data_IF_602565414207
#
_entry.id   IF_602565414207
#
_cell.length_a   1.000
_cell.length_b   1.000
_cell.length_c   1.000
_cell.angle_alpha   90.00
_cell.angle_beta   90.00
_cell.angle_gamma   90.00
#
_symmetry.space_group_name_H-M   'P 1'
#
loop_
_entity.id
_entity.type
_entity.pdbx_description
1 polymer ?
#
# COMPACT_ATOMS: atom_id res chain seq x y z
N UNK A 1 3.06 14.59 13.95
CA UNK A 1 2.25 14.38 12.50
C UNK A 1 1.97 12.95 12.50
N UNK A 2 0.61 12.86 12.93
CA UNK A 2 0.16 11.20 12.49
C UNK A 2 0.80 11.14 10.88
N UNK A 3 1.21 10.49 10.81
CA UNK A 3 2.42 9.20 10.08
C UNK A 3 1.16 8.38 9.23
N UNK A 4 1.20 8.98 7.78
CA UNK A 4 0.05 8.51 6.71
C UNK A 4 -0.29 6.78 6.84
N UNK A 5 -1.60 6.29 7.10
CA UNK A 5 -0.80 5.06 7.74
C UNK A 5 -1.09 3.89 6.19
N UNK A 6 -0.98 4.76 5.15
CA UNK A 6 -0.63 5.00 3.85
C UNK A 6 1.01 4.22 3.33
N UNK A 7 1.73 5.36 4.42
CA UNK A 7 3.28 5.49 4.48
C UNK A 7 3.52 4.19 5.27
N UNK A 8 2.83 4.05 5.96
CA UNK A 8 3.66 2.96 7.51
C UNK A 8 3.04 1.55 6.93
N UNK A 9 1.89 1.42 5.75
CA UNK A 9 1.86 0.39 4.82
C UNK A 9 2.15 -0.33 4.25
N UNK A 10 3.06 1.03 3.73
CA UNK A 10 4.21 0.71 2.25
C UNK A 10 5.48 0.76 2.67
N UNK A 11 5.42 1.01 4.44
CA UNK A 11 7.32 1.01 5.11
C UNK A 11 6.70 -0.71 5.55
N UNK A 12 5.42 -1.37 5.90
CA UNK A 12 5.92 -2.20 6.44
C UNK A 12 6.06 -3.43 5.04
N UNK A 13 5.52 -3.54 4.23
CA UNK A 13 5.11 -4.14 2.89
C UNK A 13 6.57 -4.41 2.65
N UNK A 14 7.27 -3.33 2.70
CA UNK A 14 8.79 -3.21 1.71
C UNK A 14 9.96 -3.43 2.77
N UNK A 15 9.71 -3.73 4.14
CA UNK A 15 10.86 -3.20 5.15
C UNK A 15 11.94 -3.97 4.79
N UNK A 16 11.96 -5.21 4.17
CA UNK A 16 13.33 -6.08 3.55
C UNK A 16 13.95 -5.67 2.61
N UNK A 17 13.34 -4.46 1.77
CA UNK A 17 13.96 -3.55 0.91
C UNK A 17 13.82 -2.32 0.96
N UNK A 18 15.18 -2.00 2.46
CA UNK A 18 15.42 -0.61 2.63
C UNK A 18 15.43 0.42 1.37
N UNK A 19 15.83 -0.21 0.49
CA UNK A 19 16.61 0.88 -1.15
C UNK A 19 15.35 0.77 -1.44
N UNK A 20 14.94 0.13 -2.06
CA UNK A 20 13.09 -0.21 -2.55
C UNK A 20 12.20 1.33 -1.81
N UNK A 21 12.28 1.19 -0.89
CA UNK A 21 11.70 1.80 0.34
C UNK A 21 11.83 3.68 -0.09
N UNK A 22 13.26 3.29 0.18
CA UNK A 22 13.74 5.45 -0.13
C UNK A 22 13.87 5.92 -1.33
N UNK A 23 13.93 4.79 -2.74
CA UNK A 23 14.22 5.41 -3.70
C UNK A 23 12.76 5.17 -4.60
N UNK A 24 11.78 4.74 -3.93
CA UNK A 24 10.05 4.55 -4.38
C UNK A 24 9.29 5.52 -3.36
N UNK A 25 10.39 6.29 -2.66
CA UNK A 25 9.25 7.45 -1.77
C UNK A 25 8.88 8.99 -2.86
N UNK A 26 9.84 9.08 -3.69
CA UNK A 26 9.00 10.20 -4.05
C UNK A 26 7.72 9.65 -5.21
N UNK A 27 7.93 8.61 -5.69
CA UNK A 27 6.47 7.79 -6.31
C UNK A 27 5.70 8.07 -5.77
N UNK A 28 5.82 7.28 -4.76
CA UNK A 28 4.33 7.00 -3.55
C UNK A 28 3.62 8.66 -2.84
N UNK A 29 4.98 9.86 -3.10
CA UNK A 29 4.28 10.82 -2.58
C UNK A 29 3.46 11.61 -3.70
N UNK A 30 4.08 11.51 -4.70
CA UNK A 30 3.28 12.18 -6.21
C UNK A 30 2.33 11.33 -6.34
N UNK A 31 2.02 9.95 -6.09
CA UNK A 31 0.92 9.14 -6.09
C UNK A 31 -0.27 9.17 -5.12
N UNK A 32 0.16 9.73 -3.77
CA UNK A 32 -1.22 10.13 -2.93
C UNK A 32 -1.41 11.75 -3.44
N UNK A 33 -0.58 12.58 -3.37
CA UNK A 33 -1.60 13.42 -4.06
C UNK A 33 -2.10 13.95 -5.53
N UNK A 34 -2.04 12.94 -6.27
CA UNK A 34 -2.61 12.41 -7.78
C UNK A 34 -4.09 11.48 -6.74
N UNK A 35 -3.70 10.73 -6.30
CA UNK A 35 -4.90 10.14 -6.26
C UNK A 35 -6.12 10.54 -4.91
N UNK A 36 -5.73 11.65 -4.41
CA UNK A 36 -6.27 12.48 -3.13
C UNK A 36 -7.50 11.46 -2.55
N UNK A 37 -6.96 10.59 -2.00
CA UNK A 37 -7.09 9.84 -1.15
C UNK A 37 -7.94 10.23 0.28
N UNK A 38 -9.15 10.39 0.77
CA UNK A 38 -10.06 10.80 1.11
C UNK A 38 -9.41 10.40 2.59
N UNK A 39 -10.19 11.70 3.21
CA UNK A 39 -9.46 11.38 4.67
C UNK A 39 -10.60 9.83 5.49
N UNK A 40 -11.80 9.52 4.77
CA UNK A 40 -12.42 8.99 5.15
C UNK A 40 -11.96 7.58 4.41
N UNK A 41 -11.32 7.10 3.43
CA UNK A 41 -11.03 5.92 2.53
C UNK A 41 -9.62 5.51 4.04
N UNK A 42 -8.34 6.94 4.57
CA UNK A 42 -7.58 6.43 5.22
C UNK A 42 -8.40 6.27 6.44
N UNK A 43 -9.45 6.57 7.24
CA UNK A 43 -10.61 6.17 8.06
C UNK A 43 -11.02 4.42 8.50
N UNK A 44 -10.81 3.97 7.26
CA UNK A 44 -11.33 3.10 7.39
C UNK A 44 -10.12 2.13 7.24
N UNK A 45 -9.51 2.00 6.81
CA UNK A 45 -7.99 1.66 6.97
C UNK A 45 -8.07 1.45 8.18
N UNK A 46 -7.51 2.28 8.57
CA UNK A 46 -7.71 2.54 10.20
C UNK A 46 -8.76 2.02 11.45
N UNK A 47 -9.96 1.47 10.92
CA UNK A 47 -10.39 0.68 11.66
C UNK A 47 -10.57 -1.27 11.22
N UNK A 48 -9.74 -1.43 10.29
CA UNK A 48 -9.36 -2.84 10.54
C UNK A 48 -8.37 -3.50 11.76
N UNK A 49 -8.37 -4.27 12.20
CA UNK A 49 -7.63 -4.85 13.04
C UNK A 49 -6.28 -5.28 12.60
N UNK A 50 -5.22 -5.06 13.62
CA UNK A 50 -3.65 -5.91 13.47
C UNK A 50 -3.63 -6.69 12.56
N UNK A 51 -4.43 -7.86 12.94
CA UNK A 51 -4.28 -8.94 12.35
C UNK A 51 -4.96 -8.71 10.55
N UNK A 52 -5.77 -7.70 10.34
CA UNK A 52 -5.96 -8.34 9.17
C UNK A 52 -5.28 -7.43 8.50
N UNK A 53 -4.30 -6.04 9.27
CA UNK A 53 -3.48 -5.26 8.50
C UNK A 53 -2.32 -6.07 8.43
N UNK A 54 -2.13 -7.35 9.18
CA UNK A 54 -0.56 -7.84 8.96
C UNK A 54 -0.69 -8.53 7.57
N UNK A 55 -2.34 -9.01 7.36
CA UNK A 55 -2.81 -9.94 5.84
C UNK A 55 -2.51 -9.09 5.10
N UNK A 56 -2.90 -8.12 4.71
CA UNK A 56 -2.76 -6.64 3.66
C UNK A 56 -1.36 -6.93 3.14
N UNK A 57 -0.49 -6.69 4.46
CA UNK A 57 0.82 -6.11 4.26
C UNK A 57 1.98 -7.15 4.12
N UNK A 58 1.39 -8.62 4.11
CA UNK A 58 2.15 -9.82 3.45
C UNK A 58 1.61 -9.73 1.73
N UNK A 59 0.18 -9.94 1.50
CA UNK A 59 -0.32 -9.88 0.40
C UNK A 59 0.36 -9.10 -0.41
N UNK A 60 0.41 -7.26 0.00
CA UNK A 60 1.10 -6.63 -0.67
C UNK A 60 2.35 -7.18 -0.88
N UNK A 61 2.83 -7.86 -0.02
CA UNK A 61 4.81 -8.25 0.00
C UNK A 61 4.70 -9.20 -1.31
N UNK A 62 3.57 -10.11 -1.35
CA UNK A 62 3.72 -11.56 -1.92
C UNK A 62 3.53 -10.84 -3.85
N UNK A 63 2.99 -10.49 -3.79
CA UNK A 63 2.41 -9.53 -5.16
C UNK A 63 3.31 -8.45 -5.71
N UNK A 64 3.89 -8.17 -4.96
CA UNK A 64 5.04 -7.31 -5.13
C UNK A 64 6.38 -7.92 -5.07
N UNK A 65 6.88 -9.07 -4.92
CA UNK A 65 7.64 -9.84 -4.52
C UNK A 65 8.52 -9.89 -6.00
N UNK A 66 8.49 -10.14 -6.83
CA UNK A 66 9.28 -10.45 -8.19
C UNK A 66 9.76 -9.02 -8.73
N UNK A 67 8.00 -7.59 -8.74
CA UNK A 67 9.30 -6.59 -9.09
C UNK A 67 10.09 -5.93 -7.95
N UNK A 68 9.87 -6.04 -6.76
CA UNK A 68 10.80 -5.73 -5.47
C UNK A 68 12.54 -6.69 -5.97
N UNK A 69 11.92 -7.81 -6.48
CA UNK A 69 13.25 -8.68 -6.40
C UNK A 69 14.21 -8.31 -8.02
N UNK A 70 13.43 -8.01 -9.08
CA UNK A 70 13.74 -6.81 -10.43
C UNK A 70 14.78 -5.93 -10.03
N UNK A 71 13.92 -4.81 -9.33
CA UNK A 71 14.70 -3.48 -8.91
C UNK A 71 15.57 -3.57 -7.86
N UNK A 72 15.94 -4.26 -6.93
CA UNK A 72 17.17 -4.82 -6.23
C UNK A 72 18.24 -5.34 -6.83
N UNK A 73 17.89 -6.76 -7.88
CA UNK A 73 19.12 -7.39 -8.24
C UNK A 73 19.68 -6.42 -9.91
N UNK A 74 18.88 -5.05 -9.67
CA UNK A 74 19.24 -4.22 -11.22
C UNK A 74 20.61 -3.12 -10.70
N UNK A 75 21.32 -3.23 -11.02
CA UNK A 75 22.38 -1.81 -10.56
C UNK A 75 22.18 -0.53 -10.59
N UNK A 76 21.37 -0.60 -11.77
CA UNK A 76 20.27 1.13 -12.44
C UNK A 76 18.83 0.94 -12.32
N UNK A 77 18.13 0.64 -11.58
CA UNK A 77 16.62 0.56 -11.79
C UNK A 77 16.08 1.25 -12.39
N UNK A 78 15.18 0.73 -13.27
CA UNK A 78 14.72 2.26 -14.53
C UNK A 78 13.75 2.46 -13.50
N UNK A 79 13.44 3.64 -13.40
CA UNK A 79 12.32 4.45 -13.04
C UNK A 79 11.19 3.93 -13.01
N UNK A 80 10.40 3.51 -14.69
CA UNK A 80 9.31 2.35 -14.89
C UNK A 80 9.20 1.82 -13.61
N UNK A 81 10.19 0.57 -13.13
CA UNK A 81 10.24 -0.46 -12.09
C UNK A 81 9.45 0.31 -11.00
N UNK A 82 9.90 1.26 -10.75
CA UNK A 82 9.44 1.89 -9.08
C UNK A 82 8.21 2.30 -9.64
N UNK A 83 7.73 3.07 -10.47
CA UNK A 83 6.31 3.88 -11.02
C UNK A 83 5.38 2.14 -11.06
N UNK A 84 5.69 1.31 -11.28
CA UNK A 84 4.53 0.14 -11.47
C UNK A 84 4.78 -0.80 -10.29
N UNK A 85 5.88 -0.74 -9.41
CA UNK A 85 5.77 -1.18 -8.07
C UNK A 85 4.34 -0.03 -7.16
N UNK A 86 4.82 1.21 -7.06
CA UNK A 86 3.73 2.15 -6.66
C UNK A 86 2.31 1.76 -7.36
N UNK A 87 2.15 1.86 -8.26
CA UNK A 87 0.86 1.30 -8.60
C UNK A 87 -0.04 0.11 -8.37
N UNK A 88 1.05 -1.37 -8.28
CA UNK A 88 0.40 -2.18 -7.80
C UNK A 88 0.41 -2.03 -6.16
N UNK A 89 0.81 -1.16 -5.68
CA UNK A 89 1.02 -1.09 -4.31
C UNK A 89 -0.79 -0.09 -3.78
N UNK A 90 -0.93 1.13 -4.58
CA UNK A 90 -1.79 1.58 -4.93
C UNK A 90 -3.14 0.75 -4.84
N UNK A 91 -2.92 0.00 -5.88
CA UNK A 91 -4.52 -1.19 -6.54
C UNK A 91 -4.98 -2.10 -5.15
N UNK A 92 -3.80 -2.11 -4.41
CA UNK A 92 -3.98 -3.27 -3.50
C UNK A 92 -4.84 -2.52 -1.83
N UNK A 93 -4.20 -1.21 -2.01
CA UNK A 93 -4.62 -0.32 -0.72
C UNK A 93 -6.26 0.06 -1.17
N UNK A 94 -6.67 0.15 -2.64
CA UNK A 94 -8.11 0.44 -3.05
C UNK A 94 -8.82 -0.64 -2.99
N UNK A 95 -8.41 -1.84 -3.22
CA UNK A 95 -9.36 -3.24 -2.93
C UNK A 95 -9.25 -3.57 -1.78
N UNK A 96 -8.46 -2.94 -0.34
CA UNK A 96 -8.42 -2.75 0.94
C UNK A 96 -9.72 -2.35 1.58
N UNK A 97 -9.95 -0.89 1.07
CA UNK A 97 -10.37 -0.13 1.33
C UNK A 97 -11.98 -0.64 0.60
N UNK A 98 -11.89 -1.35 -0.79
CA UNK A 98 -13.37 -1.45 -0.97
C UNK A 98 -13.86 -3.17 0.07
N UNK A 99 -13.03 -3.97 0.28
CA UNK A 99 -13.38 -4.71 1.05
C UNK A 99 -13.94 -4.41 2.33
N UNK A 100 -13.58 -3.16 2.96
CA UNK A 100 -13.51 -2.71 4.31
C UNK A 100 -14.66 -2.03 4.02
N UNK A 101 -14.95 -1.37 3.23
CA UNK A 101 -16.16 -0.43 2.72
C UNK A 101 -17.70 -1.82 3.00
N UNK A 102 -17.44 -2.57 1.99
CA UNK A 102 -18.29 -4.10 2.03
C UNK A 102 -18.92 -4.69 3.14
N UNK A 103 -17.48 -5.06 3.52
CA UNK A 103 -18.29 -5.72 5.04
C UNK A 103 -19.05 -4.66 5.83
N UNK A 104 -18.38 -3.35 6.57
CA UNK A 104 -19.00 -2.55 7.23
C UNK A 104 -20.57 -2.32 6.65
N UNK A 105 -20.68 -2.15 5.07
CA UNK A 105 -22.10 -2.39 4.62
C UNK A 105 -22.87 -3.45 4.83
N UNK A 106 -22.38 -4.79 4.76
CA UNK A 106 -22.82 -6.15 4.72
C UNK A 106 -23.08 -6.12 6.73
N UNK A 107 -22.58 -5.49 7.30
CA UNK A 107 -23.26 -5.83 8.68
C UNK A 107 -24.19 -4.48 9.07
N UNK A 108 -24.42 -3.51 8.29
CA UNK A 108 -25.66 -2.65 8.55
C UNK A 108 -26.58 -2.93 8.19
N UNK A 109 -26.81 -3.60 6.44
CA UNK A 109 -28.13 -4.01 5.82
C UNK A 109 -28.43 -5.70 6.51
N UNK A 110 -27.40 -6.37 7.50
CA UNK A 110 -27.96 -7.61 7.84
C UNK A 110 -28.53 -7.65 9.43
N UNK A 111 -29.06 -6.50 9.88
CA UNK A 111 -29.28 -6.18 11.07
C UNK A 111 -30.88 -6.98 11.34
#
# INVERSE_FOLDING_TARGET
MKENIIIELFNKSFDKFPKIQKEAQPYLFSKLDELKIDVQDIALIETISDEELTEIVEMIRQKNADLCSSINNSNDPKDELYKELIESFFIEINNTIDLVYNLIISKQLGG
#
